data_IF_997957611560
#
_entry.id   IF_997957611560
#
_cell.length_a   1.000
_cell.length_b   1.000
_cell.length_c   1.000
_cell.angle_alpha   90.00
_cell.angle_beta   90.00
_cell.angle_gamma   90.00
#
_symmetry.space_group_name_H-M   'P 1'
#
loop_
_entity.id
_entity.type
_entity.pdbx_description
1 polymer ?
#
# COMPACT_ATOMS: atom_id res chain seq x y z
N UNK A 1 -4.27 -29.72 -6.44
CA UNK A 1 -2.85 -29.19 -6.43
C UNK A 1 -2.21 -29.50 -5.22
N UNK A 2 -1.14 -30.19 -5.63
CA UNK A 2 -0.22 -30.74 -4.90
C UNK A 2 0.18 -29.64 -4.02
N UNK A 3 0.44 -30.05 -2.11
CA UNK A 3 0.70 -28.65 -1.74
C UNK A 3 2.53 -28.01 -2.00
N UNK A 4 2.99 -28.74 -2.39
CA UNK A 4 4.36 -29.04 -2.97
C UNK A 4 4.76 -27.62 -4.13
N UNK A 5 3.50 -27.86 -4.93
CA UNK A 5 2.91 -26.88 -6.16
C UNK A 5 2.91 -25.52 -5.51
N UNK A 6 2.00 -25.20 -4.75
CA UNK A 6 1.11 -24.10 -3.99
C UNK A 6 2.43 -24.13 -3.30
N UNK A 7 3.07 -24.66 -2.58
CA UNK A 7 4.57 -23.55 -1.71
C UNK A 7 5.22 -23.03 -2.76
N UNK A 8 5.57 -23.31 -4.09
CA UNK A 8 6.33 -23.10 -4.97
C UNK A 8 6.13 -21.76 -5.41
N UNK A 9 4.74 -21.68 -6.19
CA UNK A 9 4.37 -20.92 -6.55
C UNK A 9 4.08 -19.58 -5.66
N UNK A 10 4.16 -20.07 -4.44
CA UNK A 10 4.07 -18.74 -2.96
C UNK A 10 5.43 -17.88 -3.60
N UNK A 11 6.25 -18.92 -3.61
CA UNK A 11 8.12 -18.50 -3.35
C UNK A 11 7.92 -17.69 -4.49
N UNK A 12 7.75 -18.05 -5.62
CA UNK A 12 7.87 -17.21 -7.09
C UNK A 12 6.87 -16.03 -7.02
N UNK A 13 5.77 -15.89 -6.44
CA UNK A 13 5.23 -14.56 -6.63
C UNK A 13 5.49 -13.55 -5.43
N UNK A 14 5.99 -14.30 -3.97
CA UNK A 14 7.09 -13.51 -3.48
C UNK A 14 7.98 -13.30 -4.01
N UNK A 15 8.89 -13.46 -4.81
CA UNK A 15 10.09 -13.07 -5.33
C UNK A 15 9.85 -11.85 -6.66
N UNK A 16 8.92 -12.15 -7.16
CA UNK A 16 9.14 -11.31 -8.58
C UNK A 16 7.88 -9.98 -7.48
N UNK A 17 6.86 -10.05 -6.80
CA UNK A 17 6.78 -8.79 -6.09
C UNK A 17 7.58 -8.12 -5.27
N UNK A 18 9.19 -8.37 -4.84
CA UNK A 18 9.60 -7.87 -3.96
C UNK A 18 10.43 -7.18 -5.22
N UNK A 19 10.75 -7.75 -6.41
CA UNK A 19 11.44 -7.22 -7.58
C UNK A 19 10.54 -5.88 -7.99
N UNK A 20 9.20 -5.89 -8.35
CA UNK A 20 8.51 -4.85 -8.45
C UNK A 20 8.55 -3.67 -7.64
N UNK A 21 8.37 -4.05 -5.92
CA UNK A 21 8.28 -3.19 -5.12
C UNK A 21 9.89 -2.95 -5.20
N UNK A 22 10.50 -2.85 -5.76
CA UNK A 22 12.52 -2.09 -5.68
C UNK A 22 11.73 -1.35 -6.80
N UNK A 23 11.44 -1.59 -7.92
CA UNK A 23 11.41 -0.70 -9.23
C UNK A 23 10.21 0.49 -8.55
N UNK A 24 9.12 0.12 -8.25
CA UNK A 24 8.02 1.18 -8.00
C UNK A 24 8.09 2.20 -6.83
N UNK A 25 9.22 1.75 -6.01
CA UNK A 25 9.39 2.49 -4.14
C UNK A 25 9.73 4.03 -4.65
N UNK A 26 10.52 4.29 -5.71
CA UNK A 26 11.02 5.64 -5.71
C UNK A 26 9.83 6.48 -6.40
N UNK A 27 9.04 5.71 -7.15
CA UNK A 27 7.78 6.65 -7.72
C UNK A 27 6.36 6.94 -6.73
N UNK A 28 6.23 5.63 -5.95
CA UNK A 28 5.51 5.81 -4.56
C UNK A 28 5.95 7.17 -4.00
N UNK A 29 7.27 7.60 -3.33
CA UNK A 29 7.52 8.30 -2.89
C UNK A 29 7.22 9.66 -3.23
N UNK A 30 7.41 9.98 -4.29
CA UNK A 30 7.76 11.17 -4.88
C UNK A 30 6.07 11.32 -5.11
N UNK A 31 5.04 10.55 -5.23
CA UNK A 31 3.85 10.34 -5.22
C UNK A 31 2.91 10.91 -3.61
N UNK A 32 3.79 10.65 -2.72
CA UNK A 32 3.46 10.77 -1.33
C UNK A 32 3.62 11.86 -0.92
N UNK A 33 4.91 11.93 -1.18
CA UNK A 33 5.58 14.11 -1.30
C UNK A 33 4.65 15.04 -2.10
N UNK A 34 4.05 14.46 -2.89
CA UNK A 34 3.58 15.35 -3.87
C UNK A 34 2.39 15.66 -2.83
N UNK A 35 1.39 14.08 -2.81
CA UNK A 35 0.11 14.53 -1.91
C UNK A 35 0.31 15.68 -0.03
N UNK A 36 1.75 15.15 0.20
CA UNK A 36 1.85 15.74 1.57
C UNK A 36 1.82 17.74 0.92
N UNK A 37 2.84 17.82 0.35
CA UNK A 37 2.82 19.07 -0.21
C UNK A 37 1.42 19.84 -0.41
N UNK A 38 0.56 18.96 -1.51
CA UNK A 38 -0.55 19.67 -2.08
C UNK A 38 -2.01 19.69 0.17
N UNK A 39 -1.99 18.67 0.41
CA UNK A 39 -2.66 18.89 1.81
C UNK A 39 -1.95 19.85 2.64
N UNK A 40 -0.39 19.91 2.66
CA UNK A 40 -0.37 21.39 3.62
C UNK A 40 -0.64 22.56 2.92
N UNK A 41 -0.76 22.64 1.34
CA UNK A 41 -0.91 23.82 0.92
C UNK A 41 0.46 24.28 0.42
N UNK A 42 1.50 23.55 0.32
CA UNK A 42 2.84 23.79 0.36
C UNK A 42 4.00 24.46 1.30
N UNK A 43 3.42 24.66 2.48
CA UNK A 43 3.95 24.64 4.17
C UNK A 43 4.56 23.33 4.35
N UNK A 44 4.21 22.12 3.98
CA UNK A 44 5.25 21.11 3.96
C UNK A 44 6.19 20.99 2.58
N UNK A 45 7.25 21.08 3.27
CA UNK A 45 8.14 20.70 1.52
C UNK A 45 9.09 19.61 2.02
N UNK A 46 9.58 18.92 0.72
CA UNK A 46 10.96 17.86 1.02
C UNK A 46 12.08 18.50 0.51
N UNK A 47 13.58 18.41 1.20
CA UNK A 47 14.53 18.46 0.87
C UNK A 47 14.82 17.11 -0.28
N UNK A 48 14.94 17.36 -1.37
CA UNK A 48 16.00 16.41 -2.28
C UNK A 48 17.32 16.76 -2.07
N UNK A 49 17.93 15.85 -0.97
CA UNK A 49 18.99 15.40 -1.19
C UNK A 49 19.08 14.06 -2.10
N UNK A 50 20.20 14.74 -3.07
CA UNK A 50 20.37 13.45 -4.14
C UNK A 50 21.53 12.27 -3.97
N UNK A 51 21.10 12.04 -2.44
CA UNK A 51 21.33 10.37 -2.25
C UNK A 51 20.78 9.47 -3.27
N UNK A 52 21.36 8.16 -3.21
CA UNK A 52 21.06 7.08 -4.21
C UNK A 52 20.07 6.66 -3.01
N UNK A 53 18.59 6.43 -2.79
CA UNK A 53 17.78 6.04 -2.73
C UNK A 53 17.39 4.95 -2.42
N UNK A 54 18.12 4.13 -1.38
CA UNK A 54 17.94 2.25 -1.04
C UNK A 54 16.26 1.77 -1.11
N UNK A 55 15.67 1.09 -1.75
CA UNK A 55 14.10 0.63 -1.29
C UNK A 55 14.33 -0.02 0.17
N UNK A 56 13.26 0.31 1.03
CA UNK A 56 13.13 0.11 2.65
C UNK A 56 12.97 -1.51 2.37
N UNK A 57 13.50 -1.99 3.19
CA UNK A 57 13.42 -3.44 3.24
C UNK A 57 11.64 -3.87 4.24
N UNK A 58 11.35 -2.91 4.56
CA UNK A 58 9.93 -3.09 4.98
C UNK A 58 8.95 -2.93 4.13
N UNK A 59 9.37 -1.66 2.82
CA UNK A 59 8.93 -1.75 1.80
C UNK A 59 8.41 -2.91 1.01
N UNK A 60 9.48 -3.36 0.84
CA UNK A 60 10.12 -4.27 -0.46
C UNK A 60 9.33 -5.85 0.06
N UNK A 61 9.35 -6.04 1.20
CA UNK A 61 8.83 -7.22 1.70
C UNK A 61 7.54 -7.40 2.18
N UNK A 62 7.10 -5.95 2.76
CA UNK A 62 5.47 -6.19 2.70
C UNK A 62 4.78 -6.38 1.32
N UNK A 63 4.87 -5.72 0.14
CA UNK A 63 4.33 -5.77 -1.00
C UNK A 63 4.71 -7.01 -1.72
N UNK A 64 5.86 -7.80 -1.30
CA UNK A 64 5.44 -9.38 -1.75
C UNK A 64 4.99 -10.00 -1.33
N UNK A 65 5.07 -9.94 0.45
CA UNK A 65 4.00 -10.82 1.06
C UNK A 65 2.69 -10.96 0.93
N UNK A 66 1.92 -9.22 0.49
CA UNK A 66 0.84 -8.46 -0.13
C UNK A 66 0.65 -9.30 -1.26
N UNK A 67 1.39 -9.18 -2.56
CA UNK A 67 0.80 -10.14 -3.48
C UNK A 67 1.00 -11.71 -3.59
N UNK A 68 1.34 -12.45 -2.53
CA UNK A 68 1.25 -13.82 -2.25
C UNK A 68 0.26 -14.62 -1.88
N UNK A 69 0.02 -13.39 -0.60
CA UNK A 69 -1.42 -13.50 0.05
C UNK A 69 -2.51 -13.35 -0.79
N UNK A 70 -2.60 -12.55 -1.65
CA UNK A 70 -4.08 -12.16 -2.96
C UNK A 70 -3.86 -13.02 -3.60
N UNK A 71 -2.46 -13.98 -4.20
CA UNK A 71 -2.23 -15.30 -4.98
C UNK A 71 -3.14 -15.99 -4.41
N UNK A 72 -2.59 -16.22 -3.27
CA UNK A 72 -3.55 -17.22 -2.61
C UNK A 72 -4.89 -17.92 -2.44
N UNK A 73 -5.42 -16.71 -2.58
CA UNK A 73 -7.03 -16.41 -2.25
C UNK A 73 -7.47 -16.28 -4.03
N UNK A 74 -6.75 -16.48 -4.88
CA UNK A 74 -7.32 -16.57 -6.04
C UNK A 74 -7.23 -17.71 -6.65
N UNK A 75 -8.70 -18.47 -5.96
CA UNK A 75 -8.59 -20.15 -6.68
C UNK A 75 -9.22 -20.13 -8.11
N UNK A 76 -8.54 -20.53 -9.23
CA UNK A 76 -9.15 -20.61 -10.56
C UNK A 76 -10.36 -21.10 -10.50
N UNK A 77 -11.08 -20.19 -11.94
CA UNK A 77 -10.59 -19.70 -13.07
C UNK A 77 -11.32 -18.22 -12.47
N UNK A 78 -10.60 -17.39 -13.23
CA UNK A 78 -11.04 -15.92 -13.63
C UNK A 78 -12.29 -15.22 -13.31
N UNK A 79 -13.01 -15.31 -12.04
CA UNK A 79 -14.45 -15.17 -12.33
C UNK A 79 -14.54 -13.60 -12.36
N UNK A 80 -15.84 -12.86 -12.70
CA UNK A 80 -16.21 -11.42 -12.60
C UNK A 80 -15.94 -11.02 -10.77
N UNK A 81 -16.26 -11.79 -10.26
CA UNK A 81 -16.11 -11.68 -8.46
C UNK A 81 -14.51 -11.05 -8.11
N UNK A 82 -13.50 -12.59 -8.42
CA UNK A 82 -12.39 -12.29 -8.60
C UNK A 82 -12.18 -10.50 -9.04
N UNK A 83 -12.37 -10.39 -9.82
CA UNK A 83 -12.08 -9.06 -10.81
C UNK A 83 -12.61 -8.06 -9.94
N UNK A 84 -13.77 -8.04 -9.88
CA UNK A 84 -14.32 -6.85 -8.45
C UNK A 84 -13.63 -6.75 -7.49
N UNK A 85 -12.84 -7.84 -6.95
CA UNK A 85 -12.34 -7.76 -5.85
C UNK A 85 -10.80 -7.15 -5.91
N UNK A 86 -10.16 -7.55 -7.12
CA UNK A 86 -9.05 -6.87 -7.48
C UNK A 86 -9.16 -5.42 -7.77
N UNK A 87 -10.20 -4.87 -8.28
CA UNK A 87 -10.07 -3.63 -8.53
C UNK A 87 -11.00 -2.93 -7.25
N UNK A 88 -11.50 -3.50 -6.53
CA UNK A 88 -11.72 -2.65 -4.85
C UNK A 88 -10.62 -2.70 -3.98
N UNK A 89 -9.86 -4.15 -4.45
CA UNK A 89 -8.31 -3.72 -3.52
C UNK A 89 -7.48 -2.77 -4.12
N UNK A 90 -7.54 -2.45 -5.67
CA UNK A 90 -6.51 -1.24 -5.81
C UNK A 90 -7.25 0.36 -5.71
N UNK A 91 -8.90 0.26 -5.77
CA UNK A 91 -9.71 1.55 -5.00
C UNK A 91 -9.38 1.41 -3.55
N UNK A 92 -9.50 0.55 -2.43
CA UNK A 92 -9.58 0.53 -1.19
C UNK A 92 -7.61 1.44 -1.05
N UNK A 93 -6.71 0.53 -1.63
CA UNK A 93 -5.20 0.65 -1.67
C UNK A 93 -5.37 2.68 -1.82
N UNK A 94 -5.38 2.89 -3.06
CA UNK A 94 -5.23 4.17 -3.60
C UNK A 94 -6.09 5.45 -2.13
N UNK A 95 -7.35 4.89 -1.91
CA UNK A 95 -7.78 5.78 -0.78
C UNK A 95 -7.38 6.09 0.30
N UNK A 96 -6.75 4.63 0.93
CA UNK A 96 -6.16 4.49 2.38
C UNK A 96 -5.18 5.54 1.96
N UNK A 97 -3.92 5.33 0.73
CA UNK A 97 -3.13 6.84 0.76
C UNK A 97 -3.51 8.21 0.95
N UNK A 98 -4.52 8.11 0.12
CA UNK A 98 -4.63 9.41 0.04
C UNK A 98 -5.47 10.17 1.57
N UNK A 99 -5.91 9.03 1.84
CA UNK A 99 -6.82 9.62 3.26
C UNK A 99 -5.53 9.96 4.31
N UNK A 100 -4.61 8.26 4.53
CA UNK A 100 -3.71 8.62 5.82
C UNK A 100 -2.41 9.52 5.29
N UNK A 101 -2.30 9.79 3.86
CA UNK A 101 -1.12 11.43 3.95
C UNK A 101 -2.12 12.42 4.24
N UNK A 102 -3.19 12.71 4.07
CA UNK A 102 -3.95 13.84 4.45
C UNK A 102 -3.98 13.62 6.40
N UNK A 103 -4.41 12.53 7.12
CA UNK A 103 -4.10 12.78 8.52
C UNK A 103 -2.81 13.14 8.91
N UNK A 104 -1.85 12.27 8.19
CA UNK A 104 -0.72 12.02 8.87
C UNK A 104 0.09 13.99 8.46
N UNK A 105 -0.45 14.18 7.27
CA UNK A 105 0.10 15.79 6.59
C UNK A 105 -0.72 16.88 7.82
N UNK A 106 -2.06 16.78 8.02
CA UNK A 106 -2.39 17.65 9.11
C UNK A 106 -2.05 17.43 10.43
N UNK A 107 -1.69 16.30 10.66
CA UNK A 107 -0.96 15.82 12.14
C UNK A 107 0.27 16.74 12.30
N UNK A 108 1.41 16.61 11.46
CA UNK A 108 2.34 17.05 11.21
C UNK A 108 1.99 18.89 11.41
N UNK A 109 1.26 19.30 10.71
CA UNK A 109 1.04 20.53 10.63
C UNK A 109 0.27 21.25 12.01
N UNK A 110 -0.54 20.33 12.98
CA UNK A 110 -0.64 20.93 14.03
C UNK A 110 0.41 21.01 15.26
N UNK A 111 1.73 19.94 15.23
CA UNK A 111 2.72 19.42 15.75
C UNK A 111 3.97 20.78 15.30
N UNK A 112 3.94 21.83 14.66
CA UNK A 112 4.76 22.78 13.81
C UNK A 112 4.46 23.82 14.56
N UNK A 113 4.77 24.42 15.48
CA UNK A 113 4.65 25.91 16.17
C UNK A 113 5.48 26.86 15.13
N UNK A 114 6.56 25.98 14.29
CA UNK A 114 7.46 27.01 13.49
C UNK A 114 6.49 27.60 12.27
N UNK A 115 5.29 26.17 12.04
CA UNK A 115 4.85 26.84 10.18
C UNK A 115 3.57 27.86 10.44
N UNK A 116 3.84 29.06 11.69
CA UNK A 116 3.13 29.97 11.19
C UNK A 116 4.02 31.49 10.59
N UNK A 117 5.72 31.07 10.38
CA UNK A 117 6.17 31.71 9.88
C UNK A 117 7.06 31.40 8.82
N UNK A 118 7.09 30.22 8.24
CA UNK A 118 7.42 30.27 7.14
C UNK A 118 6.82 28.77 6.47
N UNK A 119 7.50 27.72 5.44
CA UNK A 119 7.62 26.70 5.03
C UNK A 119 8.73 25.69 5.63
N UNK A 120 7.92 24.57 6.20
CA UNK A 120 8.79 23.58 7.04
C UNK A 120 9.31 22.70 6.05
N UNK A 121 10.85 22.40 5.98
CA UNK A 121 11.14 21.53 5.35
C UNK A 121 12.26 20.54 5.76
N UNK A 122 11.28 19.14 5.61
CA UNK A 122 11.53 18.07 6.07
C UNK A 122 12.61 17.09 5.54
N UNK A 123 13.58 16.53 6.63
CA UNK A 123 14.53 15.21 5.70
C UNK A 123 13.00 14.03 5.53
N UNK A 124 13.40 13.50 4.29
CA UNK A 124 12.63 12.34 4.15
C UNK A 124 12.34 11.14 5.07
N UNK A 125 13.72 11.47 5.56
CA UNK A 125 13.24 9.98 6.74
C UNK A 125 12.76 10.81 7.77
N UNK A 126 11.88 11.40 8.10
CA UNK A 126 10.98 11.99 9.31
C UNK A 126 9.80 11.85 9.21
N UNK A 127 9.48 11.46 7.82
CA UNK A 127 7.93 10.83 7.95
C UNK A 127 7.80 9.64 7.18
N UNK A 128 7.15 8.87 8.04
CA UNK A 128 7.18 7.20 8.48
C UNK A 128 6.04 6.49 6.74
N UNK A 129 6.82 7.10 5.56
CA UNK A 129 6.05 6.75 4.34
C UNK A 129 5.87 5.51 4.21
N UNK A 130 6.35 4.64 4.80
CA UNK A 130 6.65 2.92 4.64
C UNK A 130 5.36 2.13 5.73
N UNK A 131 4.87 2.97 6.71
CA UNK A 131 3.75 2.89 7.51
C UNK A 131 2.69 3.26 6.85
N UNK A 132 2.34 4.19 6.27
CA UNK A 132 1.67 4.68 5.41
C UNK A 132 1.12 3.47 3.91
N UNK A 133 2.23 3.14 3.44
CA UNK A 133 2.09 1.63 2.68
C UNK A 133 1.76 0.54 3.58
N UNK A 134 2.15 0.39 4.21
CA UNK A 134 1.33 -1.04 5.26
C UNK A 134 0.65 -1.60 5.54
N UNK A 135 -0.01 0.22 5.99
CA UNK A 135 -1.48 0.00 6.12
C UNK A 135 -2.51 0.49 5.01
N UNK A 136 -1.65 1.26 4.20
CA UNK A 136 -2.85 0.92 2.67
C UNK A 136 -2.56 -0.70 2.02
N UNK A 137 -1.37 -1.76 2.38
CA UNK A 137 -2.10 -3.11 1.92
C UNK A 137 -2.83 -3.46 2.71
N UNK A 138 -2.64 -3.16 4.01
CA UNK A 138 -3.77 -3.85 4.69
C UNK A 138 -5.06 -3.42 4.65
N UNK A 139 -5.52 -2.14 3.84
CA UNK A 139 -7.25 -1.82 3.28
C UNK A 139 -7.17 -2.84 1.83
N UNK A 140 -6.50 -2.29 1.38
CA UNK A 140 -6.18 -3.57 -0.33
C UNK A 140 -6.63 -4.95 0.27
N UNK A 141 -6.22 -5.50 1.13
CA UNK A 141 -6.61 -6.74 1.28
C UNK A 141 -8.43 -6.96 2.26
N UNK A 142 -8.48 -6.07 2.75
CA UNK A 142 -10.16 -6.37 3.02
C UNK A 142 -11.15 -6.55 2.13
N UNK A 143 -10.83 -6.39 0.94
CA UNK A 143 -11.74 -7.02 0.11
C UNK A 143 -12.03 -8.67 -0.17
N UNK A 144 -11.15 -9.12 0.22
CA UNK A 144 -10.28 -10.36 -0.03
C UNK A 144 -10.74 -11.19 1.14
N UNK A 145 -10.80 -10.77 2.26
CA UNK A 145 -11.57 -11.11 3.67
C UNK A 145 -13.08 -10.80 3.38
N UNK A 146 -13.74 -9.49 3.13
CA UNK A 146 -14.97 -9.56 3.57
C UNK A 146 -15.95 -9.71 2.82
N UNK A 147 -15.43 -9.76 1.16
CA UNK A 147 -16.50 -10.97 -0.04
C UNK A 147 -16.40 -12.63 0.19
N UNK A 148 -14.81 -12.84 1.15
CA UNK A 148 -15.13 -14.15 0.89
C UNK A 148 -15.92 -15.06 2.11
N UNK A 149 -16.65 -14.27 3.10
CA UNK A 149 -18.02 -14.41 4.13
C UNK A 149 -19.25 -14.06 2.95
N UNK A 150 -19.80 -13.85 2.20
CA UNK A 150 -20.90 -13.38 1.74
C UNK A 150 -20.92 -14.44 0.79
N UNK A 151 -19.82 -15.06 -0.23
CA UNK A 151 -20.11 -16.29 -0.89
C UNK A 151 -20.11 -17.59 -0.50
N UNK A 152 -19.65 -17.83 1.27
CA UNK A 152 -20.14 -18.95 1.65
C UNK A 152 -21.11 -19.17 2.33
N UNK A 153 -22.22 -17.96 2.57
CA UNK A 153 -22.98 -18.03 3.26
C UNK A 153 -24.35 -17.93 2.10
N UNK A 154 -24.20 -17.62 0.92
CA UNK A 154 -24.89 -17.88 -0.33
C UNK A 154 -25.12 -19.28 -0.99
N UNK A 155 -23.99 -20.02 -0.40
CA UNK A 155 -24.07 -21.28 -1.25
C UNK A 155 -24.97 -22.67 0.24
N UNK A 156 -24.67 -22.11 1.29
CA UNK A 156 -25.50 -22.53 2.40
C UNK A 156 -26.62 -21.78 2.29
N UNK A 157 -27.35 -21.33 1.91
CA UNK A 157 -28.84 -20.61 1.79
C UNK A 157 -29.64 -21.99 0.73
N UNK A 158 -28.90 -22.17 -0.11
CA UNK A 158 -29.38 -22.69 -1.64
C UNK A 158 -28.85 -24.27 -1.48
N UNK A 159 -28.34 -24.63 -0.47
CA UNK A 159 -28.14 -26.42 -0.11
C UNK A 159 -28.99 -26.94 0.78
#
# INVERSE_FOLDING_TARGET
>A
MNGRRRYIIFVLIFAIGCVVAFLFENSYFIFVRSLYTYFSNGKLRFIENGEFYFPTYSFVFSFGLFCSLVASKIRRPLNVIVLIRLIASVFAFCMAIVEFSNIESVGVLMMCDLCNGGPMRFDYRDISIDNIFIIALVFAYLPFILFNKYTIKSQKEYS
#
